data_IF_783740787289
#
_entry.id   IF_783740787289
#
_cell.length_a   1.000
_cell.length_b   1.000
_cell.length_c   1.000
_cell.angle_alpha   90.00
_cell.angle_beta   90.00
_cell.angle_gamma   90.00
#
_symmetry.space_group_name_H-M   'P 1'
#
loop_
_entity.id
_entity.type
_entity.pdbx_description
1 polymer ?
#
# COMPACT_ATOMS: atom_id res chain seq x y z
N UNK A 1 -3.89 21.14 -26.79
CA UNK A 1 -5.37 21.40 -26.94
C UNK A 1 -6.62 21.75 -26.04
N UNK A 2 -7.16 21.74 -26.70
CA UNK A 2 -8.77 22.46 -26.40
C UNK A 2 -9.71 21.53 -25.69
N UNK A 3 -10.30 21.79 -24.28
CA UNK A 3 -11.06 21.19 -23.70
C UNK A 3 -12.24 21.22 -24.91
N UNK A 4 -12.97 20.05 -24.47
CA UNK A 4 -14.50 20.08 -25.61
C UNK A 4 -14.91 18.39 -26.21
N UNK A 5 -15.83 18.64 -26.73
CA UNK A 5 -16.64 17.42 -26.84
C UNK A 5 -16.19 17.22 -28.47
N UNK A 6 -15.77 16.10 -28.68
CA UNK A 6 -14.89 16.32 -30.54
C UNK A 6 -15.80 14.72 -31.65
N UNK A 7 -15.98 15.26 -32.78
CA UNK A 7 -16.12 14.46 -33.58
C UNK A 7 -14.89 13.81 -34.39
N UNK A 8 -15.05 12.40 -34.51
CA UNK A 8 -13.65 11.59 -35.33
C UNK A 8 -14.90 11.21 -36.89
N UNK A 9 -14.20 11.87 -38.05
CA UNK A 9 -14.69 12.00 -39.19
C UNK A 9 -13.79 11.07 -40.36
N UNK A 10 -14.74 10.21 -41.40
CA UNK A 10 -13.67 9.49 -41.98
C UNK A 10 -14.45 9.67 -43.40
N UNK A 11 -14.12 10.31 -44.42
CA UNK A 11 -15.06 11.01 -45.70
C UNK A 11 -16.13 11.47 -45.70
N UNK A 12 -16.09 12.21 -44.57
CA UNK A 12 -17.32 13.24 -44.08
C UNK A 12 -18.32 11.74 -43.22
N UNK A 13 -18.12 11.16 -43.24
CA UNK A 13 -19.31 10.33 -41.89
C UNK A 13 -18.90 10.44 -40.56
N UNK A 14 -19.34 10.66 -39.44
CA UNK A 14 -18.94 10.81 -38.27
C UNK A 14 -18.72 9.20 -37.48
N UNK A 15 -17.60 8.89 -37.43
CA UNK A 15 -17.47 7.45 -36.81
C UNK A 15 -17.76 7.66 -34.95
N UNK A 16 -17.15 8.81 -34.25
CA UNK A 16 -17.68 8.90 -33.17
C UNK A 16 -18.04 10.59 -32.82
N UNK A 17 -18.45 11.02 -31.81
CA UNK A 17 -19.38 12.08 -31.88
C UNK A 17 -19.08 12.51 -30.37
N UNK A 18 -18.52 11.40 -29.45
CA UNK A 18 -18.69 11.86 -28.14
C UNK A 18 -16.96 12.04 -27.54
N UNK A 19 -15.88 11.93 -28.56
CA UNK A 19 -15.05 11.93 -27.99
C UNK A 19 -14.52 13.26 -26.78
N UNK A 20 -14.24 13.45 -25.75
CA UNK A 20 -14.18 14.04 -24.76
C UNK A 20 -12.32 14.23 -24.47
N UNK A 21 -12.00 15.87 -24.68
CA UNK A 21 -10.78 15.85 -24.31
C UNK A 21 -10.30 17.12 -23.16
N UNK A 22 -10.05 16.74 -22.13
CA UNK A 22 -9.85 17.46 -20.94
C UNK A 22 -9.12 17.19 -20.05
N UNK A 23 -8.39 18.21 -19.21
CA UNK A 23 -7.57 18.05 -18.40
C UNK A 23 -7.32 16.60 -16.92
N UNK A 24 -9.24 16.80 -17.38
CA UNK A 24 -10.00 15.71 -15.73
C UNK A 24 -9.96 14.49 -16.60
N UNK A 25 -10.09 14.13 -17.93
CA UNK A 25 -10.48 12.68 -18.83
C UNK A 25 -10.23 11.32 -17.77
N UNK A 26 -8.53 11.33 -17.35
CA UNK A 26 -8.07 10.09 -16.29
C UNK A 26 -8.26 10.68 -14.74
N UNK A 27 -9.46 11.81 -14.38
CA UNK A 27 -9.49 11.82 -12.42
C UNK A 27 -9.79 10.49 -12.28
N UNK A 28 -10.86 10.33 -12.59
CA UNK A 28 -11.76 8.87 -12.18
C UNK A 28 -11.44 7.51 -11.69
N UNK A 29 -10.46 7.51 -12.71
CA UNK A 29 -9.26 6.39 -13.04
C UNK A 29 -8.13 6.66 -12.15
N UNK A 30 -7.40 7.82 -11.44
CA UNK A 30 -6.16 7.74 -11.03
C UNK A 30 -7.39 7.69 -9.40
N UNK A 31 -8.43 8.49 -9.48
CA UNK A 31 -8.97 8.07 -8.33
C UNK A 31 -9.14 6.52 -7.50
N UNK A 32 -9.67 5.76 -8.35
CA UNK A 32 -10.05 4.33 -8.37
C UNK A 32 -9.14 3.62 -8.26
N UNK A 33 -7.59 3.78 -9.21
CA UNK A 33 -6.25 3.01 -8.74
C UNK A 33 -5.91 3.58 -7.63
N UNK A 34 -6.10 4.51 -7.12
CA UNK A 34 -5.51 5.06 -6.14
C UNK A 34 -5.69 4.21 -4.55
N UNK A 35 -7.20 4.47 -4.86
CA UNK A 35 -8.43 3.83 -3.81
C UNK A 35 -8.24 2.42 -3.35
N UNK A 36 -7.67 1.89 -5.08
CA UNK A 36 -7.54 0.08 -4.73
C UNK A 36 -6.13 -0.16 -3.58
N UNK A 37 -5.75 0.37 -3.31
CA UNK A 37 -4.90 -0.18 -1.74
C UNK A 37 -5.49 0.24 -0.75
N UNK A 38 -6.69 1.13 -0.55
CA UNK A 38 -7.85 1.15 0.77
C UNK A 38 -8.21 -0.62 0.50
N UNK A 39 -8.45 -1.14 -0.13
CA UNK A 39 -8.95 -2.27 -0.40
C UNK A 39 -8.01 -3.58 -0.22
N UNK A 40 -6.70 -3.15 0.02
CA UNK A 40 -6.04 -4.46 0.51
C UNK A 40 -5.68 -3.98 1.69
N UNK A 41 -6.01 -3.12 2.42
CA UNK A 41 -5.67 -3.13 3.94
C UNK A 41 -5.97 -4.39 5.06
N UNK A 42 -5.16 -4.52 4.89
CA UNK A 42 -5.12 -5.80 6.50
C UNK A 42 -5.26 -5.34 7.53
N UNK A 43 -5.72 -6.03 8.59
CA UNK A 43 -5.76 -5.74 10.19
C UNK A 43 -7.17 -5.07 10.16
N UNK A 44 -7.70 -4.51 9.50
CA UNK A 44 -9.39 -3.27 9.84
C UNK A 44 -10.55 -3.97 9.18
N UNK A 45 -11.52 -3.53 9.14
CA UNK A 45 -12.17 -3.64 8.52
C UNK A 45 -12.85 -2.55 7.66
N UNK A 46 -13.59 -2.57 6.42
CA UNK A 46 -13.55 -1.99 5.57
C UNK A 46 -15.04 -1.35 5.70
N UNK A 47 -15.44 -0.13 5.74
CA UNK A 47 -16.27 0.77 6.26
C UNK A 47 -17.38 1.00 5.79
N UNK A 48 -18.78 0.79 5.57
CA UNK A 48 -18.98 1.30 4.44
C UNK A 48 -19.02 2.80 3.44
N UNK A 49 -19.11 3.47 4.97
CA UNK A 49 -19.02 4.74 4.77
C UNK A 49 -17.53 4.78 3.43
N UNK A 50 -16.72 4.34 2.98
CA UNK A 50 -15.32 4.42 2.39
C UNK A 50 -15.38 3.31 1.48
N UNK A 51 -15.60 2.17 2.02
CA UNK A 51 -16.01 1.35 0.68
C UNK A 51 -17.16 1.05 0.15
N UNK A 52 -18.59 1.43 0.52
CA UNK A 52 -19.84 1.05 -0.49
C UNK A 52 -20.06 -0.10 -0.11
N UNK A 53 -20.79 -0.67 -1.11
CA UNK A 53 -20.99 -1.83 -1.69
C UNK A 53 -19.77 -3.05 -1.32
N UNK A 54 -18.96 -2.41 -0.99
CA UNK A 54 -17.13 -3.23 -0.68
C UNK A 54 -17.11 -3.47 0.54
N UNK A 55 -17.90 -2.73 1.16
CA UNK A 55 -17.42 -3.49 2.96
C UNK A 55 -17.21 -4.36 3.20
N UNK A 56 -16.34 -4.64 4.14
CA UNK A 56 -15.94 -6.30 4.86
C UNK A 56 -15.49 -6.01 6.19
N UNK A 57 -15.78 -7.48 6.67
CA UNK A 57 -14.85 -7.20 8.11
C UNK A 57 -13.69 -6.99 8.59
N UNK A 58 -12.89 -7.17 9.28
CA UNK A 58 -11.54 -7.07 9.56
C UNK A 58 -11.17 -8.70 9.48
N UNK A 59 -9.96 -9.23 9.01
CA UNK A 59 -9.29 -10.02 8.65
C UNK A 59 -7.85 -9.95 9.36
N UNK A 60 -7.36 -10.93 9.52
CA UNK A 60 -5.66 -10.82 9.67
C UNK A 60 -5.50 -10.27 10.91
N UNK A 61 -5.46 -9.59 11.88
CA UNK A 61 -5.63 -8.94 12.95
C UNK A 61 -3.55 -8.76 13.07
N UNK A 62 -2.86 -10.13 13.07
CA UNK A 62 -1.26 -10.05 13.12
C UNK A 62 -1.10 -9.59 14.05
N UNK A 63 -1.54 -9.69 15.32
CA UNK A 63 -0.88 -9.13 16.24
C UNK A 63 -0.17 -9.97 17.30
N UNK A 64 -0.05 -11.34 16.78
CA UNK A 64 0.87 -12.26 17.38
C UNK A 64 0.87 -13.26 16.45
N UNK A 65 1.60 -13.29 15.31
CA UNK A 65 2.42 -13.77 14.25
C UNK A 65 3.41 -14.72 14.49
N UNK A 66 3.41 -16.21 14.75
CA UNK A 66 4.43 -17.08 15.11
C UNK A 66 5.24 -17.12 14.29
N UNK A 67 6.57 -16.88 14.99
CA UNK A 67 7.75 -17.38 13.89
C UNK A 67 8.16 -18.43 12.70
N UNK A 68 7.94 -19.12 11.34
CA UNK A 68 8.44 -19.86 10.43
C UNK A 68 9.82 -20.29 11.14
N UNK A 69 10.07 -22.02 11.40
CA UNK A 69 11.29 -22.23 11.61
C UNK A 69 12.34 -21.96 10.43
N UNK A 70 12.03 -21.19 9.67
CA UNK A 70 13.12 -20.54 8.34
C UNK A 70 13.67 -18.70 9.02
N UNK A 71 12.59 -18.48 10.09
CA UNK A 71 13.12 -17.07 10.39
C UNK A 71 14.36 -17.26 11.12
N UNK A 72 14.64 -18.65 11.81
CA UNK A 72 15.98 -18.47 12.85
C UNK A 72 15.47 -17.59 14.35
N UNK A 73 13.81 -17.50 14.63
CA UNK A 73 13.62 -16.74 15.47
C UNK A 73 12.77 -17.88 16.74
N UNK A 74 12.14 -17.31 17.70
CA UNK A 74 11.17 -17.84 18.47
C UNK A 74 10.58 -16.50 18.65
N UNK A 75 8.66 -17.89 19.01
CA UNK A 75 7.64 -16.31 19.61
C UNK A 75 6.94 -16.14 18.80
N UNK A 76 6.96 -15.19 18.84
CA UNK A 76 5.87 -14.06 18.02
C UNK A 76 5.98 -12.56 17.48
N UNK A 77 5.63 -12.29 16.21
CA UNK A 77 5.40 -10.75 15.78
C UNK A 77 4.41 -9.83 16.25
N UNK A 78 4.21 -9.17 16.33
CA UNK A 78 3.38 -7.95 16.53
C UNK A 78 3.44 -7.00 15.21
N UNK A 79 2.61 -7.63 13.90
CA UNK A 79 2.90 -6.86 13.19
C UNK A 79 1.82 -6.78 11.90
N UNK A 80 0.66 -5.50 12.65
CA UNK A 80 -0.34 -5.68 11.80
C UNK A 80 -0.56 -4.55 11.29
N UNK A 81 -1.54 -3.78 10.08
CA UNK A 81 -1.85 -3.15 9.24
C UNK A 81 -0.88 -3.96 7.86
N UNK A 82 -0.53 -3.14 6.28
CA UNK A 82 0.13 -3.38 5.69
C UNK A 82 -1.13 -3.89 4.34
N UNK A 83 -0.82 -4.05 3.50
CA UNK A 83 -1.73 -4.33 2.32
C UNK A 83 -1.05 -5.72 2.12
N UNK A 84 -2.71 -6.87 1.60
CA UNK A 84 -2.32 -8.06 1.08
C UNK A 84 -2.33 -7.90 -0.33
N UNK A 85 -1.54 -8.93 -0.93
CA UNK A 85 -0.78 -8.57 -2.20
C UNK A 85 -1.84 -9.60 -3.10
N UNK A 86 -2.41 -10.78 -2.33
CA UNK A 86 -3.48 -11.09 -4.01
C UNK A 86 -4.04 -11.72 -2.44
N UNK A 87 -4.91 -13.12 -3.42
CA UNK A 87 -5.81 -13.39 -2.31
C UNK A 87 -5.53 -15.09 -1.59
N UNK A 88 -4.16 -14.97 -1.71
CA UNK A 88 -3.81 -15.61 -0.74
C UNK A 88 -3.27 -14.45 0.85
N UNK A 89 -3.96 -13.38 1.04
CA UNK A 89 -3.92 -12.93 1.78
C UNK A 89 -2.56 -12.24 2.84
N UNK A 90 -1.65 -12.70 1.90
CA UNK A 90 0.09 -12.38 2.26
C UNK A 90 0.50 -11.30 2.31
N UNK A 91 1.47 -10.84 3.09
CA UNK A 91 2.01 -9.62 3.13
C UNK A 91 3.39 -9.68 2.25
N UNK A 92 4.13 -9.38 1.52
CA UNK A 92 5.19 -9.60 1.23
C UNK A 92 6.45 -7.96 1.17
N UNK A 93 7.24 -7.91 1.62
CA UNK A 93 8.53 -6.84 1.91
C UNK A 93 8.70 -6.71 0.41
N UNK A 94 9.06 -7.49 -0.29
CA UNK A 94 9.45 -7.01 -1.42
C UNK A 94 8.52 -6.83 -2.78
N UNK A 95 7.03 -7.09 -2.79
CA UNK A 95 6.27 -6.88 -3.25
C UNK A 95 5.90 -5.13 -3.08
N UNK A 96 5.31 -5.37 -1.70
CA UNK A 96 5.19 -3.65 -1.13
C UNK A 96 6.36 -2.87 -1.38
N UNK A 97 7.25 -3.56 -1.75
CA UNK A 97 8.65 -1.97 -1.69
C UNK A 97 8.44 -1.67 -3.33
N UNK A 98 8.59 -2.48 -4.12
CA UNK A 98 8.24 -1.45 -5.15
C UNK A 98 6.87 -1.22 -5.40
N UNK A 99 6.14 -1.21 -5.15
CA UNK A 99 4.53 -0.55 -4.60
C UNK A 99 4.95 0.84 -4.15
N UNK A 100 5.41 0.56 -2.95
CA UNK A 100 5.26 1.77 -2.01
C UNK A 100 6.13 2.71 -2.33
N UNK A 101 7.29 2.47 -3.07
CA UNK A 101 8.40 3.30 -3.81
C UNK A 101 7.92 4.13 -4.88
N UNK A 102 7.24 3.40 -5.79
CA UNK A 102 6.13 3.54 -6.79
C UNK A 102 5.18 4.97 -6.58
N UNK A 103 4.36 4.88 -5.06
CA UNK A 103 3.51 5.64 -4.92
C UNK A 103 4.46 6.45 -4.01
N UNK A 104 5.34 6.76 -3.83
CA UNK A 104 6.18 7.66 -3.05
C UNK A 104 6.72 8.46 -3.94
N UNK A 105 7.40 8.28 -5.55
CA UNK A 105 7.95 8.44 -6.00
C UNK A 105 6.94 9.35 -7.23
N UNK A 106 5.77 8.80 -7.51
CA UNK A 106 4.49 9.42 -7.77
C UNK A 106 4.39 10.63 -7.24
N UNK A 107 3.91 10.99 -5.88
CA UNK A 107 3.62 11.76 -4.80
C UNK A 107 4.99 13.13 -5.39
N UNK A 108 6.04 12.77 -5.05
CA UNK A 108 7.34 13.50 -5.59
C UNK A 108 6.94 14.32 -6.81
N UNK A 109 6.60 13.65 -7.57
CA UNK A 109 6.64 14.14 -9.44
C UNK A 109 5.31 14.94 -9.26
N UNK A 110 4.16 14.89 -8.73
CA UNK A 110 3.19 15.33 -8.85
C UNK A 110 2.50 15.55 -7.49
N UNK A 111 3.18 16.12 -6.48
CA UNK A 111 2.77 16.59 -5.17
C UNK A 111 1.54 17.70 -5.17
N UNK A 112 1.51 18.88 -6.12
CA UNK A 112 0.70 19.77 -6.15
C UNK A 112 -0.46 19.19 -6.66
N UNK A 113 -0.48 17.41 -7.36
CA UNK A 113 -1.62 17.15 -7.80
C UNK A 113 -2.45 16.92 -6.59
N UNK A 114 -1.63 15.97 -5.91
CA UNK A 114 -1.95 14.79 -5.14
C UNK A 114 -2.17 15.33 -3.33
N UNK A 115 -1.49 16.57 -3.32
CA UNK A 115 -2.34 17.56 -2.26
C UNK A 115 -3.34 18.07 -1.95
N UNK A 116 -4.19 18.36 -3.30
CA UNK A 116 -5.41 18.63 -2.81
C UNK A 116 -6.65 17.29 -3.64
N UNK A 117 -6.22 15.71 -3.66
CA UNK A 117 -7.02 14.52 -4.29
C UNK A 117 -7.32 14.44 -2.60
N UNK A 118 -9.04 14.30 -2.51
CA UNK A 118 -9.52 13.24 -2.00
C UNK A 118 -10.47 12.09 -1.90
N UNK A 119 -9.64 11.01 -1.46
CA UNK A 119 -10.74 9.79 -1.94
C UNK A 119 -11.16 8.78 -0.59
N UNK A 120 -11.70 9.38 -0.27
CA UNK A 120 -12.77 9.15 0.99
C UNK A 120 -12.07 7.97 1.05
N UNK A 121 -11.02 8.12 1.95
CA UNK A 121 -10.26 7.01 3.04
C UNK A 121 -10.03 7.27 4.34
N UNK A 122 -10.28 6.22 5.56
CA UNK A 122 -9.94 6.63 6.77
C UNK A 122 -8.57 7.50 6.85
N UNK A 123 -8.37 8.65 7.14
CA UNK A 123 -7.47 9.56 7.24
C UNK A 123 -8.05 10.73 8.28
N UNK A 124 -6.69 10.98 8.97
CA UNK A 124 -6.78 12.09 10.06
C UNK A 124 -7.49 13.48 9.03
N UNK A 125 -6.61 13.26 8.30
CA UNK A 125 -6.76 15.33 7.47
C UNK A 125 -4.83 15.35 7.62
N UNK A 126 -4.11 15.15 8.28
CA UNK A 126 -2.86 15.43 8.82
C UNK A 126 -1.75 14.99 7.40
N UNK A 127 -2.37 14.43 6.91
CA UNK A 127 -1.35 14.19 5.21
C UNK A 127 -2.43 14.27 4.09
N UNK A 128 -1.85 14.16 2.85
CA UNK A 128 -2.50 14.11 1.99
C UNK A 128 -3.15 12.66 2.07
N UNK A 129 -3.89 12.03 1.63
CA UNK A 129 -4.74 11.26 1.15
C UNK A 129 -3.79 9.73 0.81
N UNK A 130 -2.92 10.04 -0.30
CA UNK A 130 -2.09 9.34 -1.03
C UNK A 130 -0.97 8.83 0.11
N UNK A 131 -0.33 9.95 0.62
CA UNK A 131 0.68 9.84 1.89
C UNK A 131 -0.07 9.09 2.92
N UNK A 132 -1.14 9.07 3.38
CA UNK A 132 -2.31 8.57 4.75
C UNK A 132 -2.20 6.74 4.35
N UNK A 133 -2.25 6.82 2.85
CA UNK A 133 -2.93 4.98 2.46
C UNK A 133 -1.03 4.86 2.14
N UNK A 134 -0.03 5.27 2.24
CA UNK A 134 1.35 4.86 1.91
C UNK A 134 1.94 4.62 3.40
N UNK A 135 1.10 5.24 4.32
CA UNK A 135 2.10 5.29 5.83
C UNK A 135 0.84 4.18 6.17
N UNK A 136 0.31 3.74 5.70
CA UNK A 136 -0.77 2.73 6.40
C UNK A 136 0.00 1.35 5.92
N UNK A 137 0.57 1.19 4.93
CA UNK A 137 1.77 0.15 4.55
C UNK A 137 3.25 0.06 5.65
N UNK A 138 3.37 1.23 5.67
CA UNK A 138 4.88 1.94 5.93
C UNK A 138 5.24 1.27 7.71
N UNK A 139 4.27 1.51 8.07
CA UNK A 139 4.13 1.05 9.34
C UNK A 139 4.11 -0.56 9.77
N UNK A 140 3.29 -1.37 8.93
CA UNK A 140 3.78 -2.53 8.60
C UNK A 140 4.77 -2.42 8.55
N UNK A 141 5.50 -2.52 7.34
CA UNK A 141 6.66 -2.77 7.02
C UNK A 141 7.93 -2.80 7.92
N UNK A 142 7.71 -1.43 8.51
CA UNK A 142 8.65 -0.64 9.74
C UNK A 142 8.74 -2.44 10.74
N UNK A 143 7.40 -2.65 11.46
CA UNK A 143 7.50 -4.01 12.22
C UNK A 143 7.99 -5.48 11.90
N UNK A 144 8.48 -5.62 10.59
CA UNK A 144 9.16 -6.45 9.96
C UNK A 144 10.45 -6.37 9.98
N UNK A 145 11.19 -4.91 10.68
CA UNK A 145 12.81 -5.21 10.56
C UNK A 145 13.20 -5.66 12.03
N UNK A 146 14.32 -6.83 11.69
CA UNK A 146 14.29 -7.33 13.40
C UNK A 146 14.99 -6.63 13.86
N UNK A 147 15.87 -6.56 14.94
CA UNK A 147 16.99 -5.83 15.74
C UNK A 147 18.19 -5.73 14.84
N UNK A 148 18.51 -6.70 14.32
CA UNK A 148 19.85 -6.69 13.76
C UNK A 148 19.73 -6.04 12.74
N UNK A 149 18.25 -5.36 11.85
CA UNK A 149 18.57 -4.87 11.08
C UNK A 149 17.76 -5.52 9.72
N UNK A 150 18.41 -6.65 10.07
CA UNK A 150 17.45 -7.43 8.70
C UNK A 150 15.72 -7.71 8.31
N UNK A 151 15.60 -7.84 7.54
CA UNK A 151 13.85 -7.46 7.28
C UNK A 151 13.54 -9.08 6.96
N UNK A 152 12.16 -9.17 7.81
CA UNK A 152 11.79 -10.52 7.34
C UNK A 152 10.57 -10.34 5.87
N UNK A 153 10.86 -11.70 5.32
CA UNK A 153 10.38 -11.80 4.01
C UNK A 153 8.45 -11.11 3.50
N UNK A 154 8.23 -12.01 5.02
CA UNK A 154 6.87 -12.24 4.42
C UNK A 154 6.19 -12.46 5.89
N UNK A 155 4.76 -12.05 5.73
CA UNK A 155 3.95 -12.92 6.43
C UNK A 155 2.54 -13.62 5.72
N UNK A 156 2.61 -14.48 6.04
CA UNK A 156 1.55 -15.54 5.10
C UNK A 156 1.16 -16.76 6.15
N UNK A 157 -0.09 -17.53 5.24
CA UNK A 157 -0.74 -18.94 5.65
C UNK A 157 0.67 -19.49 4.51
N UNK A 158 0.38 -20.74 5.24
CA UNK A 158 1.21 -21.91 4.31
C UNK A 158 0.13 -22.30 3.11
N UNK A 159 -0.73 -22.43 2.81
CA UNK A 159 -1.60 -22.49 1.83
C UNK A 159 -2.78 -21.28 1.14
N UNK A 160 -3.29 -21.59 0.18
CA UNK A 160 -3.83 -21.14 -0.45
C UNK A 160 -5.45 -21.12 0.25
N UNK A 161 -5.82 -20.20 0.53
CA UNK A 161 -7.22 -19.94 1.77
C UNK A 161 -8.26 -20.14 0.49
N UNK A 162 -8.37 -20.36 -0.54
CA UNK A 162 -9.47 -20.79 -1.59
C UNK A 162 -9.75 -19.20 -1.79
N UNK A 163 -11.20 -19.46 -2.76
CA UNK A 163 -11.70 -18.18 -3.05
C UNK A 163 -13.24 -17.61 -1.52
N UNK A 164 -12.43 -17.14 -0.82
CA UNK A 164 -12.87 -16.78 0.53
C UNK A 164 -12.77 -15.12 1.29
N UNK A 165 -13.66 -14.46 1.73
CA UNK A 165 -12.99 -12.84 2.16
C UNK A 165 -12.74 -13.64 3.79
N UNK A 166 -11.34 -11.87 3.92
CA UNK A 166 -10.32 -12.19 4.85
C UNK A 166 -10.77 -12.23 6.32
N UNK A 167 -11.88 -12.60 6.55
CA UNK A 167 -12.20 -12.34 7.76
C UNK A 167 -12.82 -13.90 7.61
N UNK A 168 -12.79 -14.58 7.14
CA UNK A 168 -12.85 -16.11 6.89
C UNK A 168 -12.19 -17.30 6.93
N UNK A 169 -10.93 -16.17 6.88
CA UNK A 169 -9.65 -17.44 6.45
C UNK A 169 -9.14 -17.50 8.26
N UNK A 170 -9.31 -18.31 8.28
CA UNK A 170 -8.52 -19.16 9.90
C UNK A 170 -7.35 -19.79 9.53
N UNK A 171 -6.53 -19.79 8.88
CA UNK A 171 -5.17 -20.46 8.68
C UNK A 171 -4.24 -19.27 9.47
N UNK A 172 -3.29 -20.86 9.96
CA UNK A 172 -1.97 -19.75 10.94
C UNK A 172 -1.48 -19.87 10.14
N UNK A 173 -0.83 -18.19 10.25
CA UNK A 173 -0.20 -17.27 9.63
C UNK A 173 1.20 -17.09 10.50
N UNK A 174 2.54 -17.32 9.55
CA UNK A 174 3.75 -17.07 10.12
C UNK A 174 4.37 -15.79 9.57
N UNK A 175 5.73 -15.75 10.11
CA UNK A 175 6.32 -14.45 9.64
C UNK A 175 7.66 -15.81 9.07
N UNK A 176 8.27 -14.96 7.87
CA UNK A 176 9.30 -16.45 7.20
C UNK A 176 10.23 -15.37 7.52
N UNK A 177 11.79 -16.05 7.08
CA UNK A 177 12.88 -15.61 7.19
C UNK A 177 13.53 -14.76 6.72
N UNK A 178 14.12 -14.04 7.64
CA UNK A 178 14.69 -12.75 7.08
C UNK A 178 15.40 -12.79 4.92
N UNK A 179 15.40 -11.76 4.72
CA UNK A 179 16.62 -11.98 3.31
C UNK A 179 16.92 -10.56 2.94
N UNK A 180 18.01 -11.13 2.05
CA UNK A 180 18.57 -9.87 1.34
C UNK A 180 17.71 -8.75 0.77
N UNK A 181 16.99 -9.87 -0.41
CA UNK A 181 15.85 -8.61 -1.24
C UNK A 181 14.64 -7.61 -0.41
N UNK A 182 14.58 -8.52 0.80
CA UNK A 182 13.84 -7.15 1.32
C UNK A 182 14.11 -6.58 2.36
N UNK A 183 15.38 -6.88 2.79
CA UNK A 183 16.23 -5.57 3.47
C UNK A 183 16.82 -4.61 2.31
N UNK A 184 16.86 -4.99 1.36
CA UNK A 184 17.36 -3.93 0.36
C UNK A 184 16.42 -2.96 -0.31
N UNK A 185 15.22 -4.08 -0.46
CA UNK A 185 14.11 -3.11 -0.91
C UNK A 185 13.45 -1.96 0.57
N UNK A 186 13.23 -2.93 1.39
CA UNK A 186 12.96 -1.92 2.50
C UNK A 186 13.79 -0.16 2.92
N UNK A 187 15.07 -1.36 2.33
CA UNK A 187 16.06 0.28 2.75
C UNK A 187 15.85 1.19 2.15
N UNK A 188 15.44 0.99 0.96
CA UNK A 188 15.30 1.67 -0.89
C UNK A 188 14.22 2.63 -0.09
N UNK A 189 12.96 1.97 0.05
CA UNK A 189 12.03 2.50 0.37
C UNK A 189 11.84 3.56 1.67
N UNK A 190 11.91 3.15 2.84
CA UNK A 190 12.07 3.79 3.85
C UNK A 190 13.38 4.99 3.83
N UNK A 191 14.37 5.03 3.31
CA UNK A 191 15.10 6.38 2.70
C UNK A 191 14.06 7.10 1.69
N UNK A 192 13.22 6.44 0.70
CA UNK A 192 12.51 7.43 -0.06
C UNK A 192 11.73 8.14 0.72
N UNK A 193 10.81 7.45 2.24
CA UNK A 193 10.09 7.85 2.89
C UNK A 193 9.92 8.95 3.67
N UNK A 194 11.23 8.85 4.22
CA UNK A 194 12.05 9.58 5.23
C UNK A 194 11.81 11.10 4.42
N UNK A 195 12.40 11.09 3.31
CA UNK A 195 12.26 11.83 2.55
C UNK A 195 10.96 13.06 2.24
N UNK A 196 10.31 11.84 1.53
CA UNK A 196 8.84 12.93 1.47
C UNK A 196 8.13 12.59 2.49
N UNK A 197 8.26 12.15 3.67
CA UNK A 197 7.26 12.54 5.15
C UNK A 197 8.03 13.68 5.89
N UNK A 198 8.82 14.14 5.43
CA UNK A 198 9.76 15.02 5.98
C UNK A 198 9.26 16.42 6.39
N UNK A 199 8.58 17.17 5.42
CA UNK A 199 7.77 18.16 5.37
C UNK A 199 6.22 18.33 6.27
N UNK A 200 6.07 17.31 6.70
CA UNK A 200 4.93 16.55 7.58
C UNK A 200 4.76 16.29 8.92
N UNK A 201 6.09 15.22 8.83
CA UNK A 201 6.31 14.19 10.12
C UNK A 201 8.02 14.29 10.14
N UNK A 202 8.91 15.08 11.28
CA UNK A 202 9.87 15.16 10.68
C UNK A 202 10.57 13.81 11.47
N UNK A 203 9.47 13.30 12.74
CA UNK A 203 9.89 12.36 14.22
C UNK A 203 9.59 11.34 12.78
N UNK A 204 8.74 11.04 12.20
CA UNK A 204 8.24 9.80 11.36
C UNK A 204 9.59 9.76 10.19
N UNK A 205 9.89 10.45 9.54
CA UNK A 205 10.71 10.56 8.66
C UNK A 205 12.11 10.19 9.29
N UNK A 206 12.79 10.76 10.35
CA UNK A 206 13.80 10.25 11.28
C UNK A 206 13.85 9.05 11.33
N UNK A 207 12.72 7.88 11.77
CA UNK A 207 12.64 7.01 11.94
C UNK A 207 12.17 5.89 11.05
N UNK A 208 12.05 6.57 9.90
CA UNK A 208 12.06 5.86 8.40
C UNK A 208 13.52 6.03 8.28
N UNK A 209 14.34 7.00 8.27
CA UNK A 209 15.87 7.17 8.44
C UNK A 209 16.54 6.26 8.65
N UNK A 210 16.15 6.24 9.92
CA UNK A 210 17.14 4.71 10.99
C UNK A 210 16.93 3.85 10.63
N UNK A 211 15.28 3.51 10.15
CA UNK A 211 15.36 1.95 9.83
C UNK A 211 15.86 1.38 8.71
N UNK A 212 15.87 2.20 7.23
CA UNK A 212 16.80 2.42 6.39
C UNK A 212 18.21 2.08 6.37
N UNK A 213 18.45 2.92 7.28
CA UNK A 213 20.02 2.81 7.68
C UNK A 213 20.36 1.64 8.24
N UNK A 214 19.83 0.68 9.06
CA UNK A 214 20.08 -0.08 9.71
C UNK A 214 19.72 -1.43 8.51
N UNK A 215 18.45 -1.69 7.73
CA UNK A 215 18.93 -2.52 6.90
C UNK A 215 19.56 -2.76 5.75
N UNK A 216 20.49 -1.31 5.27
CA UNK A 216 21.27 -1.72 4.31
C UNK A 216 22.52 -2.16 4.75
#
# INVERSE_FOLDING_TARGET
KESGTYSIKQNGQVLRNDLKISSKTFEDVVKASAKWFYYQRASMALEEQYAGKWKREAGHMDQNVQFHSSAGAQGSLNTPKGWYDAGDFGKYVVNSGITTYTLLSLYEHFSDYFKTQKWSIPADGSLPDLLAEIKYNLDWMLTMQASDGGVYHKVSALGFPGDIMPAQDTDTRYVIGKSTAASYDFAAVMATASRVYKPFDESYASKCLEASKKAF
#
